data_IF_562096816943
#
_entry.id   IF_562096816943
#
_cell.length_a   1.000
_cell.length_b   1.000
_cell.length_c   1.000
_cell.angle_alpha   90.00
_cell.angle_beta   90.00
_cell.angle_gamma   90.00
#
_symmetry.space_group_name_H-M   'P 1'
#
loop_
_entity.id
_entity.type
_entity.pdbx_description
1 polymer ?
#
# COMPACT_ATOMS: atom_id res chain seq x y z
N UNK A 1 2.97 15.76 -27.36
CA UNK A 1 3.70 15.57 -26.24
C UNK A 1 4.41 13.97 -25.83
N UNK A 2 5.04 13.52 -27.38
CA UNK A 2 5.23 12.09 -27.53
C UNK A 2 6.65 11.60 -27.46
N UNK A 3 7.17 12.76 -28.14
CA UNK A 3 8.77 11.95 -28.34
C UNK A 3 9.78 12.25 -27.66
N UNK A 4 9.62 13.46 -26.79
CA UNK A 4 10.89 13.67 -25.82
C UNK A 4 10.87 13.15 -24.79
N UNK A 5 9.41 12.86 -24.34
CA UNK A 5 9.21 12.22 -22.85
C UNK A 5 9.36 10.79 -22.81
N UNK A 6 9.17 10.22 -24.39
CA UNK A 6 9.60 8.92 -24.44
C UNK A 6 11.28 8.93 -24.74
N UNK A 7 11.72 9.50 -24.91
CA UNK A 7 13.05 9.44 -25.21
C UNK A 7 14.09 9.88 -23.91
N UNK A 8 13.58 10.65 -22.95
CA UNK A 8 14.09 10.71 -21.38
C UNK A 8 13.86 9.59 -20.32
N UNK A 9 12.52 9.10 -20.48
CA UNK A 9 12.31 7.85 -20.36
C UNK A 9 13.04 6.92 -20.52
N UNK A 10 13.13 6.23 -22.02
CA UNK A 10 14.45 5.47 -22.62
C UNK A 10 15.53 5.54 -21.89
N UNK A 11 15.95 6.92 -21.66
CA UNK A 11 17.12 7.18 -20.96
C UNK A 11 17.40 7.25 -19.44
N UNK A 12 16.54 7.01 -18.77
CA UNK A 12 16.37 6.72 -17.31
C UNK A 12 16.34 5.23 -16.88
N UNK A 13 15.68 4.33 -18.35
CA UNK A 13 15.63 2.77 -17.86
C UNK A 13 17.02 2.53 -18.63
N UNK A 14 17.58 3.00 -19.34
CA UNK A 14 18.99 2.41 -19.93
C UNK A 14 19.88 2.60 -18.61
N UNK A 15 19.98 4.27 -18.02
CA UNK A 15 20.82 4.59 -17.16
C UNK A 15 20.66 3.26 -15.73
N UNK A 16 19.58 3.28 -15.38
CA UNK A 16 19.71 2.04 -14.60
C UNK A 16 19.92 0.62 -14.75
N UNK A 17 19.65 0.11 -16.37
CA UNK A 17 19.82 -0.73 -16.31
C UNK A 17 21.85 -1.05 -16.33
N UNK A 18 21.96 0.44 -17.15
CA UNK A 18 23.72 0.15 -17.11
C UNK A 18 24.59 0.27 -15.77
N UNK A 19 23.73 0.08 -14.76
CA UNK A 19 24.51 0.35 -13.79
C UNK A 19 24.13 -0.70 -12.36
N UNK A 20 22.65 -1.55 -12.42
CA UNK A 20 22.36 -2.33 -11.79
C UNK A 20 23.52 -3.29 -12.05
N UNK A 21 23.76 -4.81 -11.22
CA UNK A 21 24.70 -5.77 -11.75
C UNK A 21 24.14 -6.84 -12.48
N UNK A 22 24.44 -7.53 -13.85
CA UNK A 22 23.87 -8.01 -14.90
C UNK A 22 23.25 -9.28 -14.10
N UNK A 23 23.22 -9.44 -13.09
CA UNK A 23 22.45 -10.83 -12.54
C UNK A 23 20.85 -10.16 -12.35
N UNK A 24 21.02 -9.28 -11.63
CA UNK A 24 19.64 -8.05 -11.40
C UNK A 24 18.76 -7.45 -12.66
N UNK A 25 19.56 -6.74 -13.96
CA UNK A 25 19.11 -6.88 -14.74
C UNK A 25 18.30 -7.88 -15.61
N UNK A 26 18.89 -9.12 -15.49
CA UNK A 26 18.31 -10.42 -16.13
C UNK A 26 17.61 -10.58 -15.38
N UNK A 27 17.05 -10.97 -13.92
CA UNK A 27 16.20 -10.81 -13.00
C UNK A 27 15.34 -9.88 -13.09
N UNK A 28 15.37 -8.55 -13.31
CA UNK A 28 14.09 -7.45 -13.90
C UNK A 28 13.60 -7.68 -15.17
N UNK A 29 14.47 -8.37 -16.10
CA UNK A 29 13.84 -8.51 -17.48
C UNK A 29 12.91 -9.91 -17.24
N UNK A 30 13.33 -10.57 -16.48
CA UNK A 30 11.91 -12.03 -16.28
C UNK A 30 10.92 -11.05 -15.69
N UNK A 31 10.95 -10.27 -14.61
CA UNK A 31 9.63 -9.67 -13.79
C UNK A 31 8.79 -9.17 -15.00
N UNK A 32 9.65 -8.53 -16.03
CA UNK A 32 8.85 -7.71 -17.31
C UNK A 32 8.46 -8.92 -18.14
N UNK A 33 8.51 -10.07 -18.16
CA UNK A 33 8.28 -10.81 -19.28
C UNK A 33 7.08 -11.68 -18.92
N UNK A 34 6.91 -11.94 -17.63
CA UNK A 34 5.95 -12.52 -16.37
C UNK A 34 4.56 -11.67 -16.57
N UNK A 35 4.75 -10.11 -17.11
CA UNK A 35 3.54 -9.35 -16.56
C UNK A 35 3.24 -9.01 -18.01
N UNK A 36 1.94 -9.28 -18.46
CA UNK A 36 1.14 -8.83 -19.38
C UNK A 36 0.93 -7.06 -19.62
N UNK A 37 1.36 -6.37 -20.66
CA UNK A 37 1.43 -5.26 -20.59
C UNK A 37 0.09 -4.13 -21.02
N UNK A 38 -0.35 -2.93 -21.04
CA UNK A 38 -1.73 -2.57 -21.34
C UNK A 38 -1.24 -0.93 -21.78
N UNK A 39 -1.23 -0.77 -23.19
CA UNK A 39 -1.36 0.82 -23.34
C UNK A 39 -2.45 1.79 -22.50
N UNK A 40 -2.68 2.33 -22.05
CA UNK A 40 -4.03 3.23 -21.31
C UNK A 40 -3.09 4.64 -21.58
N UNK A 41 -4.11 5.67 -22.06
CA UNK A 41 -3.71 7.60 -22.05
C UNK A 41 -2.64 7.07 -23.01
N UNK A 42 -1.72 6.65 -23.89
CA UNK A 42 -0.46 6.71 -23.94
C UNK A 42 0.95 5.97 -23.26
N UNK A 43 0.13 5.87 -21.83
CA UNK A 43 1.15 4.97 -21.13
C UNK A 43 1.18 3.55 -21.51
N UNK A 44 2.36 2.73 -20.61
CA UNK A 44 2.33 1.43 -20.40
C UNK A 44 1.73 1.18 -19.47
N UNK A 45 0.95 0.50 -18.82
CA UNK A 45 1.21 -0.16 -17.88
C UNK A 45 1.32 -1.44 -17.11
N UNK A 46 2.46 -1.49 -16.42
CA UNK A 46 2.84 -3.17 -16.39
C UNK A 46 1.98 -3.93 -15.62
N UNK A 47 1.78 -3.41 -14.01
CA UNK A 47 0.66 -3.86 -13.26
C UNK A 47 0.41 -2.10 -11.89
N UNK A 48 -0.27 -2.44 -11.37
CA UNK A 48 -0.49 -1.30 -10.06
C UNK A 48 0.76 -1.11 -9.39
N UNK A 49 1.86 -2.05 -9.34
CA UNK A 49 3.03 -2.34 -7.88
C UNK A 49 3.90 -0.94 -8.96
N UNK A 50 3.93 -0.99 -10.64
CA UNK A 50 4.51 -0.10 -10.79
C UNK A 50 4.27 1.08 -11.29
N UNK A 51 4.42 2.62 -11.41
CA UNK A 51 3.94 3.74 -11.63
C UNK A 51 3.81 3.34 -13.67
N UNK A 52 2.80 4.25 -14.08
CA UNK A 52 2.76 4.24 -15.38
C UNK A 52 3.97 4.42 -15.90
N UNK A 53 4.22 3.93 -17.59
CA UNK A 53 5.31 4.46 -18.02
C UNK A 53 5.41 4.86 -19.09
N UNK A 54 5.54 6.09 -19.65
CA UNK A 54 6.66 7.13 -19.01
C UNK A 54 5.47 8.23 -18.18
N UNK A 55 6.50 8.44 -17.04
CA UNK A 55 5.70 9.28 -16.03
C UNK A 55 7.24 9.61 -15.20
N UNK A 56 6.41 10.74 -14.67
CA UNK A 56 7.84 11.29 -13.39
C UNK A 56 8.12 10.35 -12.39
N UNK A 57 6.48 10.01 -11.78
CA UNK A 57 6.71 8.78 -10.77
C UNK A 57 7.37 7.24 -11.37
N UNK A 58 7.22 7.41 -12.31
CA UNK A 58 8.52 6.23 -12.87
C UNK A 58 9.77 6.42 -12.77
N UNK A 59 10.18 7.67 -13.08
CA UNK A 59 11.56 8.09 -13.03
C UNK A 59 12.02 7.78 -11.64
N UNK A 60 10.93 8.59 -11.11
CA UNK A 60 11.57 8.47 -9.59
C UNK A 60 11.88 7.29 -8.79
N UNK A 61 10.39 6.41 -8.66
CA UNK A 61 11.02 4.86 -8.82
C UNK A 61 12.25 4.42 -9.12
N UNK A 62 12.81 4.36 -10.78
CA UNK A 62 13.96 4.04 -11.07
C UNK A 62 15.30 4.74 -10.24
N UNK A 63 15.01 6.13 -10.49
CA UNK A 63 16.00 6.61 -9.26
C UNK A 63 16.24 6.08 -7.72
N UNK A 64 14.69 5.42 -7.26
CA UNK A 64 15.29 4.66 -5.74
C UNK A 64 15.73 3.48 -6.24
N UNK A 65 15.37 2.73 -7.43
CA UNK A 65 15.89 1.40 -7.12
C UNK A 65 17.22 1.18 -7.24
N UNK A 66 17.65 2.60 -8.51
CA UNK A 66 18.92 2.83 -8.48
C UNK A 66 20.28 2.89 -7.15
N UNK A 67 19.84 3.58 -6.58
CA UNK A 67 20.13 3.98 -4.73
C UNK A 67 20.22 3.01 -3.72
N UNK A 68 18.88 2.19 -3.91
CA UNK A 68 18.48 0.86 -3.07
C UNK A 68 18.24 1.87 -1.68
N UNK A 69 17.40 2.91 -1.59
CA UNK A 69 17.08 3.19 -0.49
C UNK A 69 16.05 2.49 -0.16
N UNK A 70 15.87 2.47 1.49
CA UNK A 70 14.84 2.09 2.08
C UNK A 70 13.89 3.29 2.12
N UNK A 71 12.52 3.39 1.53
CA UNK A 71 12.11 4.25 1.15
C UNK A 71 10.51 3.66 0.68
N UNK A 72 9.26 4.40 1.38
CA UNK A 72 7.91 3.79 1.08
C UNK A 72 7.65 4.52 -0.51
N UNK A 73 8.34 3.22 -1.20
CA UNK A 73 7.89 3.16 -2.99
C UNK A 73 6.17 3.19 -2.82
N UNK A 74 5.32 2.45 -2.19
CA UNK A 74 4.32 3.06 -2.30
C UNK A 74 3.59 3.22 -0.56
N UNK A 75 2.51 4.00 -0.60
CA UNK A 75 1.85 4.24 0.63
C UNK A 75 0.36 4.59 0.32
N UNK A 76 -0.30 3.87 1.28
CA UNK A 76 -1.38 3.70 1.48
C UNK A 76 -2.31 4.74 2.55
N UNK A 77 -3.00 5.15 2.28
CA UNK A 77 -4.20 6.33 3.53
C UNK A 77 -5.33 6.15 3.40
N UNK A 78 -6.17 5.63 4.72
CA UNK A 78 -7.24 4.86 5.05
C UNK A 78 -7.81 6.12 5.18
N UNK A 79 -8.78 6.79 4.10
CA UNK A 79 -9.54 8.28 4.25
C UNK A 79 -10.75 8.39 5.34
N UNK A 80 -11.22 7.33 5.76
CA UNK A 80 -12.23 7.03 6.89
C UNK A 80 -12.78 5.59 6.66
N UNK A 81 -12.97 4.92 7.52
CA UNK A 81 -13.60 3.77 8.34
C UNK A 81 -14.81 3.36 7.70
N UNK A 82 -15.66 4.50 7.68
CA UNK A 82 -17.07 4.10 7.18
C UNK A 82 -16.83 3.36 5.83
N UNK A 83 -17.99 2.51 5.71
CA UNK A 83 -18.39 2.15 4.73
C UNK A 83 -19.40 1.21 4.53
N UNK A 84 -20.25 0.79 3.12
CA UNK A 84 -21.55 0.96 3.30
C UNK A 84 -22.08 -0.74 2.87
N UNK A 85 -20.66 -1.49 3.26
CA UNK A 85 -20.55 -3.05 2.74
C UNK A 85 -20.03 -3.45 4.13
N UNK A 86 -20.36 -4.53 4.74
CA UNK A 86 -20.22 -5.10 6.12
C UNK A 86 -19.36 -6.88 5.38
N UNK A 87 -18.45 -6.54 4.76
CA UNK A 87 -17.84 -7.84 4.30
C UNK A 87 -17.05 -8.55 5.52
N UNK A 88 -17.65 -10.09 5.45
CA UNK A 88 -17.10 -10.51 6.84
C UNK A 88 -15.30 -10.93 6.49
N UNK A 89 -14.78 -10.57 5.60
CA UNK A 89 -13.21 -10.91 5.64
C UNK A 89 -12.40 -8.94 5.45
N UNK A 90 -13.05 -8.14 6.02
CA UNK A 90 -12.38 -6.95 5.57
C UNK A 90 -11.50 -6.80 7.01
N UNK A 91 -10.06 -6.76 6.05
CA UNK A 91 -9.09 -6.34 6.76
C UNK A 91 -9.04 -5.18 7.80
N UNK A 92 -10.44 -4.05 7.53
CA UNK A 92 -10.12 -2.85 8.13
C UNK A 92 -11.87 -2.73 8.68
N UNK A 93 -12.22 -4.40 9.32
CA UNK A 93 -13.07 -4.44 9.95
C UNK A 93 -13.09 -3.51 11.35
N UNK A 94 -14.13 -3.63 12.10
CA UNK A 94 -14.08 -3.25 13.65
C UNK A 94 -13.44 -1.57 13.74
N UNK A 95 -13.10 -1.10 13.50
CA UNK A 95 -12.44 0.46 13.03
C UNK A 95 -14.23 1.47 12.87
N UNK A 96 -13.44 2.65 14.15
CA UNK A 96 -14.99 3.22 14.31
C UNK A 96 -14.25 4.77 14.75
N UNK A 97 -13.00 5.22 14.63
CA UNK A 97 -12.40 6.37 14.66
C UNK A 97 -12.51 7.62 14.11
N UNK A 98 -12.62 8.78 14.40
CA UNK A 98 -12.72 10.14 13.76
C UNK A 98 -11.10 9.77 12.33
N UNK A 99 -12.15 10.51 11.32
CA UNK A 99 -11.30 10.81 10.31
C UNK A 99 -10.64 11.76 10.60
N UNK A 100 -9.16 11.75 9.68
CA UNK A 100 -8.01 12.46 10.04
C UNK A 100 -8.64 13.98 9.19
N UNK A 101 -8.54 15.52 9.68
CA UNK A 101 -8.88 16.22 8.84
C UNK A 101 -8.02 16.37 7.41
N UNK A 102 -8.66 17.11 6.27
CA UNK A 102 -8.39 17.06 5.27
C UNK A 102 -6.82 17.52 5.10
N UNK A 103 -6.73 19.07 5.83
CA UNK A 103 -5.29 19.85 5.94
C UNK A 103 -4.08 19.11 6.63
N UNK A 104 -4.66 17.78 7.68
CA UNK A 104 -3.39 17.32 8.06
C UNK A 104 -3.16 15.66 6.96
N UNK A 105 -4.40 15.22 6.50
CA UNK A 105 -3.94 14.26 5.24
C UNK A 105 -3.44 14.68 4.51
N UNK A 106 -3.25 16.02 3.62
CA UNK A 106 -2.93 16.50 2.42
C UNK A 106 -1.58 17.03 3.26
N UNK A 107 -1.26 16.93 4.56
CA UNK A 107 0.32 17.38 4.69
C UNK A 107 1.25 16.01 4.95
N UNK A 108 -0.11 14.74 5.49
CA UNK A 108 0.62 13.27 5.66
C UNK A 108 0.91 13.18 3.88
N UNK A 109 0.07 13.19 3.01
CA UNK A 109 0.54 13.05 1.91
C UNK A 109 1.85 13.67 0.84
N UNK A 110 1.88 14.87 1.64
CA UNK A 110 3.41 16.02 1.04
C UNK A 110 4.70 14.94 1.62
N UNK A 111 4.48 14.50 3.35
CA UNK A 111 5.47 13.97 3.98
C UNK A 111 5.75 12.95 3.60
N UNK A 112 4.88 12.00 3.00
CA UNK A 112 4.86 10.81 2.45
C UNK A 112 6.05 10.56 1.16
N UNK A 113 5.19 11.86 0.32
CA UNK A 113 6.11 12.20 -1.05
C UNK A 113 7.26 12.34 -0.83
N UNK A 114 8.10 12.74 -0.03
CA UNK A 114 9.25 13.18 0.69
C UNK A 114 9.91 12.18 1.07
N UNK A 115 9.81 11.61 1.80
CA UNK A 115 10.16 10.24 1.93
C UNK A 115 10.99 9.05 0.76
N UNK A 116 9.88 9.55 -0.28
CA UNK A 116 10.14 8.94 -1.27
C UNK A 116 9.00 8.50 -2.19
N UNK A 117 7.96 7.86 -1.76
CA UNK A 117 6.67 7.83 -2.67
C UNK A 117 6.70 7.78 -4.16
N UNK A 118 6.22 6.61 -4.45
CA UNK A 118 6.03 7.49 -5.77
C UNK A 118 4.66 6.39 -6.14
N UNK A 119 3.86 6.05 -5.36
CA UNK A 119 2.72 5.65 -5.55
C UNK A 119 1.81 6.60 -4.24
N UNK A 120 0.77 6.58 -4.32
CA UNK A 120 0.19 6.94 -3.12
C UNK A 120 -1.78 6.69 -3.12
N UNK A 121 -1.97 5.49 -2.34
CA UNK A 121 -3.42 4.61 -2.22
C UNK A 121 -4.13 5.67 -1.72
N UNK A 122 -5.69 5.50 -2.04
CA UNK A 122 -6.60 6.44 -0.88
C UNK A 122 -7.58 5.22 -0.98
N UNK A 123 -7.45 4.63 0.68
CA UNK A 123 -8.28 3.34 0.62
C UNK A 123 -9.34 3.69 2.40
N UNK A 124 -9.33 2.60 2.52
CA UNK A 124 -10.24 2.69 4.28
C UNK A 124 -11.69 1.61 4.24
N UNK A 125 -12.39 1.99 5.28
CA UNK A 125 -13.62 1.13 4.60
C UNK A 125 -13.61 2.01 3.06
N UNK A 126 -14.97 2.66 2.99
CA UNK A 126 -15.11 3.44 1.49
C UNK A 126 -15.02 4.61 1.16
N UNK A 127 -13.49 4.69 0.78
CA UNK A 127 -13.21 6.42 0.29
C UNK A 127 -13.73 6.80 -0.63
N UNK A 128 -15.07 6.68 -1.40
CA UNK A 128 -15.89 7.47 -1.95
C UNK A 128 -17.26 7.77 -1.06
N UNK A 129 -17.13 7.67 0.62
CA UNK A 129 -17.88 8.17 1.46
C UNK A 129 -17.26 9.46 1.57
N UNK A 130 -16.14 9.67 1.45
CA UNK A 130 -15.43 11.19 2.08
C UNK A 130 -15.62 12.39 0.71
N UNK A 131 -16.40 13.25 1.23
CA UNK A 131 -16.71 14.61 0.04
C UNK A 131 -15.38 15.16 -0.23
N UNK A 132 -14.28 15.00 0.26
CA UNK A 132 -12.97 15.76 -0.14
C UNK A 132 -12.10 15.01 -0.62
N UNK A 133 -12.48 13.66 -1.00
CA UNK A 133 -11.23 13.02 -1.71
C UNK A 133 -10.49 13.36 -2.66
N UNK A 134 -11.38 14.12 -3.75
CA UNK A 134 -10.72 14.60 -5.03
C UNK A 134 -9.62 15.93 -4.57
N UNK A 135 -10.17 16.77 -3.55
CA UNK A 135 -8.85 17.39 -3.02
C UNK A 135 -7.86 16.80 -2.48
N UNK A 136 -8.05 15.67 -2.08
CA UNK A 136 -6.97 14.97 -0.90
C UNK A 136 -6.17 14.25 -2.43
N UNK A 137 -6.84 13.90 -3.53
CA UNK A 137 -6.14 13.19 -4.51
C UNK A 137 -5.57 14.74 -5.33
N UNK A 138 -5.73 15.36 -5.43
CA UNK A 138 -5.46 16.89 -6.16
C UNK A 138 -4.22 17.56 -5.51
N UNK A 139 -3.91 17.26 -4.10
CA UNK A 139 -2.58 17.47 -3.39
C UNK A 139 -1.41 16.53 -3.61
N UNK A 140 -1.53 15.56 -4.29
CA UNK A 140 -0.69 14.46 -5.08
C UNK A 140 0.06 15.24 -5.94
N UNK A 141 1.33 15.19 -5.83
CA UNK A 141 2.52 16.04 -7.02
C UNK A 141 2.33 15.11 -8.17
N UNK A 142 2.69 15.36 -9.29
CA UNK A 142 2.33 14.98 -10.77
C UNK A 142 3.59 14.03 -11.04
N UNK A 143 4.87 13.73 -10.08
CA UNK A 143 5.97 12.88 -9.77
C UNK A 143 5.14 11.78 -8.95
N UNK A 144 4.35 11.84 -8.80
CA UNK A 144 3.96 10.09 -7.81
C UNK A 144 2.23 9.83 -8.33
N UNK A 145 2.65 8.51 -8.49
CA UNK A 145 0.84 8.02 -9.01
C UNK A 145 -0.24 7.63 -7.94
N UNK A 146 -1.24 7.97 -8.48
CA UNK A 146 -2.71 7.72 -7.66
C UNK A 146 -3.17 6.68 -7.78
N UNK A 147 -3.55 5.62 -6.58
CA UNK A 147 -4.71 4.68 -6.43
C UNK A 147 -5.88 4.90 -5.64
N UNK A 148 -7.02 4.63 -6.15
CA UNK A 148 -7.99 4.70 -5.63
C UNK A 148 -8.79 2.86 -5.27
N UNK A 149 -8.75 2.59 -3.68
CA UNK A 149 -9.30 0.99 -3.47
C UNK A 149 -10.80 1.51 -3.43
N UNK A 150 -11.80 0.85 -3.92
CA UNK A 150 -13.30 1.21 -3.77
C UNK A 150 -14.31 -0.09 -3.67
N UNK A 151 -15.25 -0.31 -3.52
CA UNK A 151 -16.30 -0.98 -3.96
C UNK A 151 -17.37 -0.80 -5.06
N UNK A 152 -16.56 0.67 -5.29
CA UNK A 152 -17.28 1.51 -6.34
C UNK A 152 -18.81 2.10 -6.21
N UNK A 153 -18.95 2.30 -4.59
CA UNK A 153 -20.07 2.85 -4.45
C UNK A 153 -20.43 3.93 -4.80
N UNK A 154 -21.50 4.53 -5.57
CA UNK A 154 -22.19 5.93 -5.80
C UNK A 154 -20.58 6.40 -6.87
N UNK A 155 -19.96 5.68 -7.53
CA UNK A 155 -19.02 5.97 -8.41
C UNK A 155 -19.62 6.11 -9.90
N UNK A 156 -20.52 7.27 -10.03
CA UNK A 156 -20.32 7.76 -11.41
C UNK A 156 -19.56 8.31 -12.28
N UNK A 157 -19.97 8.71 -13.79
CA UNK A 157 -19.01 9.16 -15.10
C UNK A 157 -19.05 10.65 -14.10
N UNK A 158 -19.91 11.69 -13.24
CA UNK A 158 -19.38 12.73 -12.83
C UNK A 158 -18.10 11.91 -11.97
N UNK A 159 -18.35 12.30 -11.19
CA UNK A 159 -17.47 11.74 -10.13
C UNK A 159 -15.93 11.15 -10.85
N UNK A 160 -16.36 9.92 -11.56
CA UNK A 160 -14.60 9.74 -12.16
C UNK A 160 -14.36 10.78 -12.90
N UNK A 161 -14.84 11.62 -13.75
CA UNK A 161 -14.19 12.42 -14.29
C UNK A 161 -13.52 13.77 -13.06
N UNK A 162 -14.40 14.18 -12.87
CA UNK A 162 -13.87 14.84 -11.09
C UNK A 162 -12.35 14.02 -10.28
N UNK A 163 -12.34 12.80 -10.43
CA UNK A 163 -11.57 12.07 -9.92
C UNK A 163 -10.14 12.17 -10.90
N UNK A 164 -10.35 11.82 -11.90
CA UNK A 164 -9.35 11.87 -12.96
C UNK A 164 -9.04 13.17 -12.82
N UNK A 165 -9.53 14.38 -12.80
CA UNK A 165 -9.05 15.63 -13.26
C UNK A 165 -8.01 16.02 -11.58
N UNK A 166 -8.50 15.59 -11.08
CA UNK A 166 -7.85 15.84 -9.67
C UNK A 166 -6.58 14.85 -9.23
N UNK A 167 -6.03 14.21 -10.71
CA UNK A 167 -5.41 13.46 -10.74
C UNK A 167 -5.36 11.60 -11.16
N UNK A 168 -6.39 11.38 -10.68
CA UNK A 168 -6.45 9.88 -10.11
C UNK A 168 -5.95 8.82 -11.58
N UNK A 169 -4.82 7.70 -11.00
CA UNK A 169 -4.52 7.09 -12.20
C UNK A 169 -4.89 5.96 -12.45
N UNK A 170 -5.66 5.20 -11.30
CA UNK A 170 -6.08 4.08 -11.30
C UNK A 170 -7.50 3.74 -10.31
N UNK A 171 -8.44 3.32 -10.79
CA UNK A 171 -8.99 2.77 -9.44
C UNK A 171 -8.88 1.16 -9.79
N UNK A 172 -9.10 0.54 -8.47
CA UNK A 172 -8.94 -0.60 -7.54
C UNK A 172 -10.42 -0.72 -7.35
N UNK A 173 -11.20 -1.67 -8.20
CA UNK A 173 -12.81 -1.54 -7.86
C UNK A 173 -12.78 -3.65 -7.05
N UNK A 174 -13.08 -3.57 -6.15
CA UNK A 174 -12.99 -5.06 -5.86
C UNK A 174 -14.42 -5.50 -5.93
N UNK A 175 -14.07 -6.67 -6.31
CA UNK A 175 -15.18 -7.90 -7.03
C UNK A 175 -14.63 -9.33 -6.39
N UNK A 176 -15.83 -9.91 -5.22
CA UNK A 176 -16.28 -10.86 -4.89
C UNK A 176 -16.58 -11.99 -5.74
N UNK A 177 -17.68 -11.82 -6.68
CA UNK A 177 -18.31 -12.97 -7.24
C UNK A 177 -18.36 -12.66 -9.02
N UNK A 178 -18.44 -13.53 -9.65
CA UNK A 178 -19.38 -13.04 -11.29
C UNK A 178 -20.86 -12.74 -10.93
N UNK A 179 -21.31 -14.21 -9.92
CA UNK A 179 -22.90 -14.00 -9.61
C UNK A 179 -23.36 -12.71 -8.67
N UNK A 180 -24.07 -11.76 -9.06
CA UNK A 180 -24.84 -10.95 -8.69
C UNK A 180 -25.14 -11.21 -6.90
N UNK A 181 -25.80 -11.57 -6.48
CA UNK A 181 -26.24 -12.10 -5.44
C UNK A 181 -25.84 -12.92 -4.37
N UNK A 182 -24.46 -13.85 -4.55
CA UNK A 182 -23.17 -14.20 -4.56
C UNK A 182 -22.30 -13.18 -3.57
N UNK A 183 -22.11 -11.82 -4.90
CA UNK A 183 -21.33 -11.17 -4.36
C UNK A 183 -21.91 -9.66 -3.38
N UNK A 184 -22.81 -9.71 -3.74
CA UNK A 184 -23.97 -8.61 -3.04
C UNK A 184 -23.87 -9.62 -1.42
N UNK A 185 -23.95 -10.90 -1.24
CA UNK A 185 -24.11 -11.55 0.04
C UNK A 185 -22.54 -11.38 0.53
N UNK A 186 -21.20 -11.74 0.13
CA UNK A 186 -20.33 -11.60 0.68
C UNK A 186 -19.68 -9.89 0.89
N UNK A 187 -20.67 -9.34 0.08
CA UNK A 187 -20.35 -7.50 0.51
C UNK A 187 -20.99 -6.87 1.91
N UNK A 188 -22.21 -8.17 2.10
CA UNK A 188 -23.46 -7.81 3.12
C UNK A 188 -24.12 -6.18 2.38
N UNK A 189 -23.94 -6.35 1.08
CA UNK A 189 -24.57 -4.84 0.83
C UNK A 189 -25.05 -5.04 -0.72
N UNK A 190 -26.64 -5.02 -0.85
CA UNK A 190 -27.27 -5.26 -1.73
C UNK A 190 -27.21 -4.37 -2.98
N UNK A 191 -27.15 -4.83 -4.13
CA UNK A 191 -26.85 -3.58 -5.21
C UNK A 191 -24.75 -3.32 -5.54
N UNK A 192 -24.40 -4.02 -4.85
CA UNK A 192 -22.89 -3.92 -4.81
C UNK A 192 -22.51 -4.64 -6.22
N UNK A 193 -22.36 -5.46 -6.63
CA UNK A 193 -22.18 -5.75 -7.98
C UNK A 193 -22.20 -5.20 -8.97
N UNK A 194 -23.44 -4.40 -9.00
CA UNK A 194 -24.02 -3.41 -9.99
C UNK A 194 -23.45 -2.05 -10.03
N UNK A 195 -23.08 -1.58 -8.63
CA UNK A 195 -21.92 -0.78 -8.14
C UNK A 195 -20.79 -0.95 -9.15
N UNK A 196 -20.02 -1.96 -8.43
CA UNK A 196 -18.79 -2.56 -9.50
C UNK A 196 -19.37 -2.24 -11.04
N UNK A 197 -20.22 -2.86 -11.79
CA UNK A 197 -20.31 -2.10 -13.09
C UNK A 197 -20.15 -0.73 -13.58
N UNK A 198 -21.16 -0.11 -12.98
CA UNK A 198 -21.03 1.42 -13.22
C UNK A 198 -19.82 2.32 -13.12
N UNK A 199 -19.52 2.02 -11.77
CA UNK A 199 -17.53 2.35 -11.45
C UNK A 199 -16.99 1.91 -12.65
N UNK A 200 -16.97 0.70 -13.51
CA UNK A 200 -16.20 0.22 -14.24
C UNK A 200 -16.32 1.54 -15.55
N UNK A 201 -17.84 1.44 -16.05
CA UNK A 201 -18.35 2.19 -17.17
C UNK A 201 -17.64 3.54 -17.00
N UNK A 202 -17.66 4.01 -15.39
CA UNK A 202 -17.64 5.32 -15.41
C UNK A 202 -16.50 5.65 -14.91
N UNK A 203 -15.15 4.99 -14.97
CA UNK A 203 -14.01 5.15 -15.26
C UNK A 203 -13.57 5.19 -16.37
N UNK A 204 -14.05 4.27 -17.56
CA UNK A 204 -14.05 4.52 -18.86
C UNK A 204 -13.75 5.22 -19.31
N UNK A 205 -15.08 5.95 -19.73
CA UNK A 205 -15.34 7.30 -19.93
C UNK A 205 -14.97 8.41 -19.29
N UNK A 206 -14.06 8.46 -18.01
CA UNK A 206 -13.69 9.28 -17.61
C UNK A 206 -12.03 9.09 -17.81
N UNK A 207 -11.50 7.83 -18.66
CA UNK A 207 -10.07 7.66 -18.78
C UNK A 207 -8.75 7.04 -17.97
N UNK A 208 -9.58 6.68 -16.81
CA UNK A 208 -9.40 6.28 -15.76
C UNK A 208 -8.54 4.46 -15.82
N UNK A 209 -7.78 4.35 -15.71
CA UNK A 209 -7.46 3.08 -15.79
C UNK A 209 -8.16 1.83 -14.52
N UNK A 210 -8.93 0.72 -15.01
CA UNK A 210 -9.53 0.09 -14.08
C UNK A 210 -8.69 -1.18 -13.58
N UNK A 211 -8.89 -1.39 -12.35
CA UNK A 211 -8.13 -3.11 -12.25
C UNK A 211 -8.80 -3.58 -11.01
N UNK A 212 -9.53 -4.64 -11.04
CA UNK A 212 -10.22 -5.89 -10.18
C UNK A 212 -9.37 -5.93 -8.95
N UNK A 213 -10.04 -6.37 -7.79
CA UNK A 213 -9.25 -6.80 -6.85
C UNK A 213 -9.81 -8.15 -6.23
N UNK A 214 -9.97 -9.06 -6.42
CA UNK A 214 -10.08 -10.41 -5.39
C UNK A 214 -9.53 -11.19 -4.25
N UNK A 215 -9.94 -11.35 -3.48
CA UNK A 215 -9.45 -12.19 -2.49
C UNK A 215 -8.83 -13.65 -3.05
N UNK A 216 -7.82 -14.29 -3.13
CA UNK A 216 -7.91 -15.38 -3.48
C UNK A 216 -7.98 -16.83 -2.00
N UNK A 217 -9.02 -16.74 -1.55
CA UNK A 217 -9.49 -17.89 -0.90
C UNK A 217 -9.50 -19.03 -1.22
N UNK A 218 -9.41 -19.75 -0.59
CA UNK A 218 -8.95 -21.38 -0.89
C UNK A 218 -10.48 -22.14 -1.47
N UNK A 219 -11.44 -21.61 -1.19
CA UNK A 219 -12.93 -22.22 -1.72
C UNK A 219 -12.96 -21.86 -3.26
N UNK A 220 -12.68 -20.14 -3.19
CA UNK A 220 -12.48 -19.19 -4.27
C UNK A 220 -11.62 -19.87 -5.37
N UNK A 221 -10.07 -20.60 -5.22
CA UNK A 221 -9.07 -21.25 -5.56
C UNK A 221 -9.78 -22.88 -6.25
N UNK A 222 -10.23 -23.30 -5.23
CA UNK A 222 -11.06 -24.70 -6.06
C UNK A 222 -12.22 -24.69 -6.83
N UNK A 223 -13.24 -23.70 -6.93
CA UNK A 223 -13.79 -23.14 -7.36
C UNK A 223 -14.34 -22.54 -8.62
N UNK A 224 -12.37 -22.40 -9.25
CA UNK A 224 -12.24 -21.64 -10.12
C UNK A 224 -12.84 -20.14 -10.36
N UNK A 225 -13.39 -19.59 -9.61
CA UNK A 225 -13.87 -18.78 -9.53
C UNK A 225 -13.19 -17.45 -9.69
N UNK A 226 -11.81 -17.68 -9.43
CA UNK A 226 -10.54 -16.52 -10.20
C UNK A 226 -10.74 -16.62 -11.24
N UNK A 227 -10.62 -17.69 -12.19
CA UNK A 227 -10.62 -17.91 -13.90
C UNK A 227 -12.20 -17.21 -14.52
N UNK A 228 -12.96 -17.42 -13.47
CA UNK A 228 -14.51 -16.42 -13.82
C UNK A 228 -14.63 -14.95 -13.64
N UNK A 229 -13.64 -14.88 -12.59
CA UNK A 229 -13.93 -13.25 -12.29
C UNK A 229 -12.64 -12.79 -13.20
N UNK A 230 -11.59 -13.56 -13.67
CA UNK A 230 -10.77 -12.80 -15.04
C UNK A 230 -11.40 -13.09 -16.54
N UNK A 231 -12.38 -13.61 -16.52
CA UNK A 231 -13.09 -13.24 -18.11
C UNK A 231 -14.44 -12.37 -17.91
N UNK A 232 -14.65 -12.25 -16.70
CA UNK A 232 -15.72 -11.01 -16.82
C UNK A 232 -15.11 -9.45 -16.72
N UNK A 233 -13.72 -9.73 -16.34
CA UNK A 233 -12.60 -8.06 -16.08
C UNK A 233 -12.14 -8.68 -17.60
N UNK A 234 -11.83 -9.35 -18.68
CA UNK A 234 -11.77 -9.37 -19.94
C UNK A 234 -13.00 -9.11 -21.00
N UNK A 235 -14.33 -9.30 -20.34
CA UNK A 235 -15.58 -8.78 -21.19
C UNK A 235 -15.89 -7.31 -21.05
N UNK A 236 -15.14 -7.11 -19.63
CA UNK A 236 -15.82 -5.06 -19.52
C UNK A 236 -14.31 -4.54 -19.75
N UNK A 237 -13.95 -5.31 -20.17
CA UNK A 237 -12.38 -4.18 -20.60
C UNK A 237 -11.93 -3.50 -19.90
N UNK A 238 -11.35 -4.55 -18.41
CA UNK A 238 -10.67 -4.08 -17.11
C UNK A 238 -9.37 -4.20 -17.51
N UNK A 239 -8.15 -3.32 -17.18
CA UNK A 239 -6.98 -3.37 -17.62
C UNK A 239 -6.01 -4.24 -16.96
N UNK A 240 -6.61 -4.78 -15.58
CA UNK A 240 -5.52 -5.42 -14.46
C UNK A 240 -6.44 -6.68 -13.66
N UNK A 241 -6.37 -7.60 -13.36
CA UNK A 241 -6.82 -8.24 -12.45
C UNK A 241 -5.88 -8.57 -11.29
N UNK A 242 -6.34 -7.82 -10.07
CA UNK A 242 -5.17 -7.81 -8.53
C UNK A 242 -5.69 -9.04 -8.04
N UNK A 243 -4.65 -9.78 -7.35
CA UNK A 243 -5.22 -10.82 -6.44
C UNK A 243 -4.59 -10.98 -5.03
N UNK A 244 -4.65 -10.44 -4.30
CA UNK A 244 -4.35 -10.41 -2.91
C UNK A 244 -4.67 -11.76 -1.81
N UNK A 245 -3.45 -12.46 -0.95
CA UNK A 245 -4.34 -13.33 -0.03
C UNK A 245 -4.74 -13.09 0.66
N UNK A 246 -5.55 -14.21 1.35
CA UNK A 246 -6.18 -13.74 2.56
C UNK A 246 -4.80 -13.39 3.48
N UNK A 247 -5.21 -12.33 4.67
CA UNK A 247 -4.45 -12.42 6.00
C UNK A 247 -5.33 -12.13 7.30
N UNK A 248 -4.99 -13.25 7.98
CA UNK A 248 -5.90 -13.15 9.37
C UNK A 248 -5.55 -11.87 10.29
N UNK A 249 -6.46 -10.75 9.85
CA UNK A 249 -6.62 -9.42 10.79
C UNK A 249 -8.19 -9.19 10.13
N UNK A 250 -8.73 -7.93 10.53
CA UNK A 250 -10.13 -7.74 10.70
C UNK A 250 -10.95 -8.34 11.07
N UNK A 251 -11.90 -9.08 10.04
CA UNK A 251 -13.01 -9.82 9.72
C UNK A 251 -12.53 -11.56 10.42
N UNK A 252 -11.70 -11.33 9.61
CA UNK A 252 -11.03 -12.93 9.75
C UNK A 252 -9.69 -13.16 10.96
N UNK A 253 -9.58 -12.38 11.76
CA UNK A 253 -8.62 -12.33 12.73
C UNK A 253 -8.69 -13.23 13.26
N UNK A 254 -7.66 -14.54 14.04
CA UNK A 254 -8.16 -15.65 14.72
C UNK A 254 -7.92 -16.94 13.71
N UNK A 255 -8.20 -16.61 12.32
CA UNK A 255 -8.27 -17.79 11.29
C UNK A 255 -6.64 -17.84 10.76
N UNK A 256 -5.65 -17.50 11.20
CA UNK A 256 -4.84 -18.43 10.86
C UNK A 256 -4.11 -19.24 10.56
N UNK A 257 -4.95 -20.23 11.50
CA UNK A 257 -4.48 -21.75 11.01
C UNK A 257 -5.76 -22.31 9.13
N UNK A 258 -6.69 -21.60 9.05
CA UNK A 258 -7.11 -21.42 7.96
C UNK A 258 -6.47 -20.65 6.27
N UNK A 259 -5.34 -20.07 6.80
CA UNK A 259 -4.85 -18.94 5.52
C UNK A 259 -4.29 -20.26 4.56
N UNK A 260 -3.90 -19.90 3.15
CA UNK A 260 -3.31 -20.32 2.18
C UNK A 260 -2.10 -21.36 2.21
N UNK A 261 -1.94 -22.41 1.70
CA UNK A 261 -1.28 -23.97 2.22
C UNK A 261 -0.03 -23.40 0.84
N UNK A 262 1.10 -24.18 0.88
CA UNK A 262 2.15 -24.11 -0.05
C UNK A 262 1.11 -24.31 -1.45
N UNK A 263 0.52 -25.17 -1.89
CA UNK A 263 -0.01 -25.77 -3.08
C UNK A 263 -0.73 -24.87 -3.70
N UNK A 264 -1.54 -24.01 -2.98
CA UNK A 264 -2.63 -23.05 -3.44
C UNK A 264 -1.58 -21.75 -3.78
N UNK A 265 -0.69 -21.45 -2.65
CA UNK A 265 0.07 -20.26 -3.18
C UNK A 265 1.39 -20.38 -4.72
N UNK A 266 1.43 -22.08 -4.70
CA UNK A 266 1.93 -22.38 -6.08
C UNK A 266 0.50 -22.49 -7.10
N UNK A 267 -0.11 -22.52 -6.93
CA UNK A 267 -1.22 -22.05 -8.25
C UNK A 267 -1.57 -20.64 -8.76
N UNK A 268 -1.42 -19.91 -7.38
CA UNK A 268 -1.78 -18.58 -7.42
C UNK A 268 -0.57 -18.01 -8.68
N UNK A 269 1.12 -18.40 -8.09
CA UNK A 269 2.21 -18.31 -8.99
C UNK A 269 1.97 -18.67 -10.19
N UNK A 270 1.61 -19.80 -10.61
CA UNK A 270 1.48 -20.94 -11.75
C UNK A 270 0.16 -20.00 -12.66
N UNK A 271 -0.94 -19.37 -12.44
CA UNK A 271 -1.89 -18.92 -12.92
C UNK A 271 -1.93 -17.09 -13.34
N UNK A 272 -0.75 -16.47 -12.03
CA UNK A 272 0.37 -15.15 -13.07
C UNK A 272 0.72 -15.43 -14.26
N UNK A 273 1.56 -16.55 -14.29
CA UNK A 273 2.15 -16.78 -15.43
C UNK A 273 1.48 -17.10 -16.36
N UNK A 274 0.73 -18.06 -16.37
CA UNK A 274 -0.41 -18.53 -17.21
C UNK A 274 -1.18 -17.26 -17.89
N UNK A 275 -1.90 -16.47 -17.10
CA UNK A 275 -2.84 -15.30 -17.50
C UNK A 275 -1.96 -13.94 -18.53
N UNK A 276 -0.79 -13.87 -17.58
CA UNK A 276 0.43 -12.89 -18.32
C UNK A 276 1.30 -13.53 -19.61
N UNK A 277 1.08 -15.18 -19.68
CA UNK A 277 1.70 -15.32 -21.09
C UNK A 277 1.45 -14.36 -22.79
N UNK A 278 2.47 -14.75 -23.18
CA UNK A 278 2.07 -13.73 -24.47
C UNK A 278 1.37 -14.31 -25.54
N UNK A 279 1.62 -15.54 -25.90
CA UNK A 279 0.53 -16.34 -26.23
C UNK A 279 -1.04 -16.53 -25.67
N UNK A 280 -1.49 -15.84 -24.87
CA UNK A 280 -2.71 -15.15 -24.37
C UNK A 280 -2.22 -13.50 -24.69
N UNK A 281 -2.96 -13.75 -26.21
CA UNK A 281 -3.36 -12.26 -26.27
C UNK A 281 -5.36 -11.62 -25.65
N UNK A 282 -5.61 -10.58 -25.30
CA UNK A 282 -6.76 -10.03 -24.95
C UNK A 282 -6.63 -10.11 -23.39
N UNK A 283 -7.86 -9.89 -23.04
CA UNK A 283 -7.98 -9.69 -21.20
C UNK A 283 -6.74 -8.71 -19.88
N UNK A 284 -7.24 -8.73 -18.86
CA UNK A 284 -6.32 -8.10 -18.06
C UNK A 284 -4.86 -8.58 -17.83
N UNK A 285 -3.85 -7.95 -17.24
CA UNK A 285 -2.79 -7.67 -16.46
C UNK A 285 -3.31 -9.15 -15.17
N UNK A 286 -2.91 -9.94 -15.20
CA UNK A 286 -2.97 -10.67 -14.03
C UNK A 286 -1.53 -10.18 -13.02
N UNK A 287 -1.97 -9.82 -11.40
CA UNK A 287 -1.23 -9.56 -10.41
C UNK A 287 -1.11 -9.98 -9.32
N UNK A 288 -1.30 -11.20 -9.72
CA UNK A 288 -0.79 -12.46 -7.55
C UNK A 288 -0.56 -11.68 -6.92
N UNK A 289 -0.90 -11.81 -5.57
CA UNK A 289 0.75 -10.64 -4.58
C UNK A 289 1.10 -12.73 -4.25
N UNK A 290 0.75 -13.57 -4.11
CA UNK A 290 1.51 -14.94 -4.44
C UNK A 290 2.78 -15.39 -5.13
N UNK A 291 2.77 -14.01 -6.52
CA UNK A 291 3.42 -14.15 -7.03
C UNK A 291 4.73 -12.53 -6.91
N UNK A 292 4.11 -11.16 -6.86
CA UNK A 292 4.96 -10.36 -6.66
C UNK A 292 5.60 -10.23 -5.26
N UNK A 293 5.01 -10.68 -4.02
CA UNK A 293 5.48 -10.68 -3.32
C UNK A 293 6.56 -11.92 -2.85
N UNK A 294 6.20 -13.29 -3.90
CA UNK A 294 7.35 -14.49 -3.34
C UNK A 294 8.67 -13.75 -3.21
N UNK A 295 9.41 -14.64 -2.53
CA UNK A 295 10.61 -14.63 -1.94
C UNK A 295 11.85 -14.74 -3.71
N UNK A 296 11.37 -14.92 -4.60
CA UNK A 296 11.33 -15.14 -5.91
C UNK A 296 11.89 -13.69 -6.86
N UNK A 297 10.37 -13.06 -6.29
CA UNK A 297 10.68 -11.64 -6.29
C UNK A 297 10.71 -10.66 -5.20
N UNK A 298 10.15 -9.64 -4.78
CA UNK A 298 10.21 -8.48 -4.11
C UNK A 298 10.07 -9.09 -2.78
N UNK A 299 9.89 -10.13 -2.41
CA UNK A 299 9.22 -10.31 -1.08
C UNK A 299 7.94 -9.19 -0.30
N UNK A 300 8.45 -9.32 1.22
CA UNK A 300 7.12 -8.81 1.69
C UNK A 300 7.96 -7.06 1.99
N UNK A 301 7.14 -5.89 1.74
CA UNK A 301 7.43 -4.94 1.31
C UNK A 301 6.68 -3.72 2.51
N UNK A 302 6.12 -4.46 3.49
CA UNK A 302 5.80 -3.75 4.75
C UNK A 302 6.90 -3.07 6.21
N UNK A 303 6.28 -1.80 6.14
CA UNK A 303 7.58 -0.72 6.65
C UNK A 303 9.08 -0.88 6.02
N UNK A 304 8.95 -1.44 4.38
CA UNK A 304 10.65 -1.82 3.74
C UNK A 304 10.16 -0.36 2.74
N UNK A 305 8.94 -0.74 2.01
CA UNK A 305 8.80 -0.08 0.63
C UNK A 305 7.25 0.43 0.45
N UNK A 306 6.61 -0.01 1.97
CA UNK A 306 5.33 0.22 1.84
C UNK A 306 5.07 0.56 3.46
N UNK A 307 4.15 2.05 3.80
CA UNK A 307 3.54 2.17 4.61
C UNK A 307 2.18 2.79 4.45
N UNK A 308 1.06 2.28 5.69
CA UNK A 308 0.12 2.87 5.66
C UNK A 308 -0.09 3.76 7.00
N UNK A 309 -1.08 4.49 6.45
CA UNK A 309 -1.85 5.55 7.35
C UNK A 309 -3.27 5.43 7.68
N UNK A 310 -3.60 5.18 9.18
CA UNK A 310 -4.88 4.56 9.31
C UNK A 310 -5.98 6.26 9.41
N UNK A 311 -7.30 5.99 9.31
CA UNK A 311 -8.34 7.45 9.77
C UNK A 311 -7.92 7.67 11.07
N UNK A 312 -7.43 7.06 11.68
CA UNK A 312 -6.82 7.68 12.91
C UNK A 312 -5.90 8.23 13.26
N UNK A 313 -5.03 8.57 11.96
CA UNK A 313 -3.50 8.68 11.64
C UNK A 313 -2.52 7.73 12.42
N UNK A 314 -2.92 6.66 12.83
CA UNK A 314 -1.72 6.14 13.29
C UNK A 314 -0.94 5.27 12.07
N UNK A 315 0.57 4.83 12.33
CA UNK A 315 0.95 4.50 11.34
C UNK A 315 1.50 3.55 11.20
N UNK A 316 1.36 2.33 10.45
CA UNK A 316 1.28 1.01 10.37
C UNK A 316 2.65 0.38 9.06
N UNK A 317 3.14 -0.96 9.61
CA UNK A 317 4.05 -1.40 8.83
C UNK A 317 3.08 -1.43 7.01
N UNK A 318 2.02 -1.61 6.77
CA UNK A 318 1.20 -2.24 5.80
C UNK A 318 -0.75 -2.26 6.59
N UNK A 319 -1.82 -2.08 5.35
CA UNK A 319 -3.23 -2.17 5.86
C UNK A 319 -3.45 -3.21 6.14
N UNK A 320 -2.26 -4.26 6.10
CA UNK A 320 -3.04 -6.05 6.57
C UNK A 320 -1.90 -6.21 8.14
N UNK A 321 -0.98 -5.11 8.57
CA UNK A 321 -0.55 -5.46 9.44
C UNK A 321 -0.88 -3.93 10.37
N UNK A 322 -1.75 -4.27 11.39
CA UNK A 322 -2.20 -2.80 12.31
C UNK A 322 -1.49 -2.79 13.22
N UNK A 323 -0.25 -3.08 13.39
CA UNK A 323 1.05 -2.53 13.94
C UNK A 323 0.77 -1.16 13.88
N UNK A 324 0.33 -0.06 15.21
CA UNK A 324 0.81 1.34 15.12
C UNK A 324 2.84 1.65 15.73
N UNK A 325 2.83 2.31 14.92
CA UNK A 325 4.39 2.96 15.38
C UNK A 325 4.47 4.05 15.47
N UNK A 326 3.23 4.58 15.93
CA UNK A 326 3.11 6.41 16.36
C UNK A 326 2.23 6.69 14.98
N UNK A 327 1.63 8.15 15.72
CA UNK A 327 0.35 9.17 15.00
C UNK A 327 1.27 10.05 14.86
N UNK A 328 0.69 10.88 13.39
CA UNK A 328 1.02 11.90 12.55
C UNK A 328 0.49 12.92 13.41
N UNK A 329 -0.54 12.72 14.18
CA UNK A 329 -0.77 13.74 14.66
C UNK A 329 -0.03 14.34 15.85
N UNK A 330 1.42 13.29 16.67
CA UNK A 330 1.87 13.64 17.72
C UNK A 330 3.11 14.26 17.05
N UNK A 331 3.88 13.48 15.94
CA UNK A 331 4.98 13.70 15.18
C UNK A 331 5.10 13.68 14.05
N UNK A 332 6.47 13.91 13.03
CA UNK A 332 6.64 13.92 11.97
C UNK A 332 6.91 12.19 11.19
N UNK A 333 6.23 12.06 10.14
CA UNK A 333 6.18 10.77 9.53
C UNK A 333 7.65 10.68 9.23
N UNK A 334 8.83 11.28 8.92
CA UNK A 334 10.12 10.69 8.57
C UNK A 334 10.83 10.23 10.32
N UNK A 335 9.94 10.74 11.20
CA UNK A 335 10.50 10.41 12.57
C UNK A 335 10.01 8.89 12.93
N UNK A 336 8.35 8.64 12.37
CA UNK A 336 8.39 7.37 12.70
C UNK A 336 8.72 6.43 11.96
N UNK A 337 9.08 6.84 10.38
CA UNK A 337 9.50 5.81 9.32
C UNK A 337 10.66 5.91 9.70
N UNK A 338 11.69 6.15 10.51
CA UNK A 338 13.13 5.89 10.46
C UNK A 338 12.88 5.08 12.07
N UNK A 339 12.28 5.26 13.15
CA UNK A 339 11.85 3.95 13.81
C UNK A 339 11.50 3.03 13.60
N UNK A 340 10.49 2.67 12.20
CA UNK A 340 9.80 1.58 11.84
C UNK A 340 10.84 0.95 11.29
N UNK A 341 12.27 1.70 10.73
CA UNK A 341 13.73 0.99 9.91
C UNK A 341 14.43 0.09 11.37
N UNK A 342 14.25 0.27 12.69
CA UNK A 342 15.05 -0.54 13.25
C UNK A 342 14.77 -2.19 13.33
N UNK A 343 13.16 -1.54 13.45
CA UNK A 343 12.52 -3.12 13.07
C UNK A 343 12.45 -3.72 12.02
N UNK A 344 12.26 -3.00 10.89
CA UNK A 344 12.34 -3.17 9.54
C UNK A 344 13.67 -2.71 8.41
N UNK A 345 14.59 -3.57 8.64
CA UNK A 345 16.26 -3.05 8.14
C UNK A 345 16.17 -3.51 6.79
N UNK A 346 15.60 -4.50 6.66
CA UNK A 346 15.43 -5.46 5.18
C UNK A 346 14.05 -6.04 4.70
N UNK A 347 13.88 -6.26 3.83
CA UNK A 347 12.48 -6.73 2.91
C UNK A 347 13.12 -8.44 3.63
N UNK A 348 11.39 -8.92 3.83
CA UNK A 348 11.11 -9.96 4.25
C UNK A 348 10.32 -11.15 2.88
N UNK A 349 11.31 -12.11 3.89
CA UNK A 349 10.92 -13.67 3.03
C UNK A 349 9.31 -13.94 3.40
N UNK A 350 8.21 -14.10 2.98
CA UNK A 350 6.69 -13.99 3.79
C UNK A 350 6.03 -13.13 4.37
N UNK A 351 4.91 -13.28 4.41
CA UNK A 351 3.88 -11.99 5.30
C UNK A 351 4.12 -11.98 6.69
N UNK A 352 4.80 -11.40 7.07
CA UNK A 352 5.02 -10.37 8.44
C UNK A 352 3.33 -11.12 9.37
N UNK A 353 2.20 -10.18 8.95
CA UNK A 353 0.97 -10.89 9.52
C UNK A 353 0.85 -12.48 9.57
N UNK A 354 1.13 -13.12 8.81
CA UNK A 354 1.13 -14.96 9.13
C UNK A 354 2.01 -15.02 10.06
N UNK A 355 3.25 -14.49 10.28
CA UNK A 355 3.69 -15.01 11.13
C UNK A 355 3.63 -14.48 12.89
N UNK A 356 2.87 -13.28 13.04
CA UNK A 356 2.69 -12.46 14.19
C UNK A 356 0.91 -12.79 14.81
N UNK A 357 0.20 -12.89 13.57
CA UNK A 357 -1.45 -13.43 13.84
C UNK A 357 -1.65 -13.80 15.08
N UNK A 358 -0.83 -14.84 15.13
CA UNK A 358 -1.63 -15.98 16.04
C UNK A 358 -1.64 -15.78 17.27
N UNK A 359 -0.62 -14.58 18.12
CA UNK A 359 0.07 -14.03 18.90
C UNK A 359 -1.05 -12.47 19.48
N UNK A 360 -2.05 -11.79 18.13
CA UNK A 360 -2.60 -10.95 18.34
C UNK A 360 -4.07 -11.51 18.78
N UNK A 361 -4.64 -11.00 19.69
CA UNK A 361 -6.08 -11.67 20.52
C UNK A 361 -6.78 -11.21 19.37
N UNK A 362 -8.10 -12.17 18.93
CA UNK A 362 -9.12 -11.83 18.47
C UNK A 362 -9.72 -10.78 18.40
N UNK A 363 -10.02 -10.08 19.46
CA UNK A 363 -10.69 -8.84 20.24
C UNK A 363 -10.22 -7.61 20.65
N UNK A 364 -8.97 -7.70 20.19
CA UNK A 364 -7.64 -6.53 20.33
C UNK A 364 -8.54 -5.18 19.30
N UNK A 365 -8.44 -4.41 20.02
CA UNK A 365 -8.68 -3.06 19.45
C UNK A 365 -7.74 -2.66 17.98
N UNK A 366 -8.09 -2.59 17.13
CA UNK A 366 -7.15 -2.43 16.11
C UNK A 366 -6.96 -0.67 15.30
N UNK A 367 -5.87 -0.69 15.27
CA UNK A 367 -4.17 -0.64 15.35
C UNK A 367 -3.66 -1.38 17.00
N UNK A 368 -2.98 -1.92 17.15
CA UNK A 368 -1.98 -2.11 18.25
C UNK A 368 -1.73 -0.84 18.86
N UNK A 369 -1.22 -0.72 20.23
CA UNK A 369 -0.54 0.57 20.86
C UNK A 369 0.60 0.16 20.26
N UNK A 370 1.91 1.40 20.21
CA UNK A 370 3.14 1.43 20.29
C UNK A 370 4.11 0.36 20.75
N UNK A 371 3.37 0.31 21.84
CA UNK A 371 4.31 -0.64 22.72
C UNK A 371 4.29 -2.25 22.73
N UNK A 372 2.80 -2.49 22.19
CA UNK A 372 2.19 -3.92 21.80
C UNK A 372 2.87 -4.30 20.18
N UNK A 373 2.97 -3.32 19.44
CA UNK A 373 3.44 -3.38 18.23
C UNK A 373 5.14 -4.08 18.46
N UNK A 374 5.90 -3.16 19.26
CA UNK A 374 7.16 -3.27 19.51
C UNK A 374 7.27 -4.24 19.53
N UNK A 375 7.06 -5.06 21.00
CA UNK A 375 6.50 -6.16 21.39
C UNK A 375 6.15 -7.31 20.36
N UNK A 376 5.60 -7.17 19.67
CA UNK A 376 5.43 -8.42 18.68
C UNK A 376 6.50 -8.42 16.90
N UNK A 377 7.16 -6.99 17.44
CA UNK A 377 8.43 -7.34 16.47
C UNK A 377 9.50 -7.73 16.55
N UNK A 378 10.36 -8.56 16.60
CA UNK A 378 11.55 -8.70 16.44
C UNK A 378 12.73 -8.03 16.13
N UNK A 379 13.52 -7.37 16.29
CA UNK A 379 14.70 -6.44 15.50
C UNK A 379 15.45 -8.21 14.22
N UNK A 380 15.27 -8.14 13.15
CA UNK A 380 16.32 -8.68 12.22
C UNK A 380 17.55 -9.17 13.03
N UNK A 381 17.41 -10.57 12.83
CA UNK A 381 18.89 -11.52 12.95
C UNK A 381 19.84 -11.69 11.38
N UNK A 382 20.94 -11.27 11.28
CA UNK A 382 21.52 -11.14 10.37
C UNK A 382 21.31 -12.53 9.15
N UNK A 383 21.06 -13.68 10.01
CA UNK A 383 20.96 -15.21 8.97
C UNK A 383 19.00 -15.10 8.42
N UNK A 384 18.53 -13.62 8.14
CA UNK A 384 17.38 -14.20 8.02
C UNK A 384 17.19 -14.34 6.39
N UNK A 385 16.91 -14.92 5.84
CA UNK A 385 17.29 -14.92 4.14
C UNK A 385 16.53 -13.61 3.39
N UNK A 386 17.58 -12.64 2.57
CA UNK A 386 16.62 -12.16 1.98
C UNK A 386 16.04 -12.54 0.41
N UNK A 387 15.11 -11.74 0.08
CA UNK A 387 14.14 -12.07 -1.23
C UNK A 387 15.57 -11.90 -2.10
N UNK A 388 15.32 -12.80 -3.55
CA UNK A 388 16.19 -12.70 -4.40
C UNK A 388 16.53 -11.87 -5.02
N UNK A 389 15.68 -10.70 -5.56
CA UNK A 389 15.56 -9.39 -5.73
C UNK A 389 16.87 -8.85 -5.35
N UNK A 390 16.92 -8.78 -4.04
CA UNK A 390 18.15 -8.33 -2.85
C UNK A 390 19.17 -8.66 -2.51
N UNK A 391 18.92 -10.04 -3.33
CA UNK A 391 20.54 -10.84 -3.27
C UNK A 391 21.71 -10.26 -3.81
N UNK A 392 22.86 -9.94 -3.03
CA UNK A 392 23.90 -9.26 -3.53
C UNK A 392 23.62 -7.79 -3.69
N UNK A 393 22.21 -7.12 -3.76
CA UNK A 393 22.13 -5.83 -3.81
C UNK A 393 22.13 -4.89 -2.79
N UNK A 394 21.80 -5.35 -2.00
CA UNK A 394 21.54 -5.07 0.41
C UNK A 394 23.40 -5.78 0.27
N UNK A 395 24.43 -4.26 0.66
CA UNK A 395 25.19 -4.91 1.43
C UNK A 395 24.80 -4.67 3.07
N UNK A 396 24.91 -5.78 3.80
CA UNK A 396 24.83 -5.93 5.17
C UNK A 396 26.07 -4.97 5.68
N UNK A 397 25.28 -3.59 6.56
CA UNK A 397 26.37 -3.73 7.59
C UNK A 397 26.19 -4.49 8.63
N UNK A 398 27.70 -5.12 9.04
CA UNK A 398 28.06 -5.81 9.79
C UNK A 398 28.33 -5.26 11.07
N UNK A 399 27.52 -5.79 12.44
CA UNK A 399 27.37 -4.70 13.60
C UNK A 399 29.29 -5.03 14.13
N UNK A 400 29.62 -3.08 14.14
CA UNK A 400 30.62 -2.83 14.49
C UNK A 400 32.01 -1.90 13.44
N UNK A 401 31.57 -1.09 13.52
CA UNK A 401 32.20 0.11 13.29
C UNK A 401 31.69 1.17 13.69
N UNK A 402 32.18 1.45 15.00
CA UNK A 402 32.41 2.73 15.77
C UNK A 402 32.84 3.75 14.90
N UNK A 403 31.75 4.53 15.19
CA UNK A 403 32.85 5.84 14.22
C UNK A 403 34.09 6.31 14.80
N UNK A 404 34.70 6.53 13.73
CA UNK A 404 35.98 6.99 14.09
C UNK A 404 36.26 8.40 14.70
N UNK A 405 35.77 8.37 15.95
CA UNK A 405 36.13 9.94 16.86
C UNK A 405 37.82 10.02 16.44
N UNK A 406 37.90 11.43 15.68
CA UNK A 406 39.00 11.83 15.93
C UNK A 406 39.60 11.72 14.54
N UNK A 407 39.20 13.31 13.74
CA UNK A 407 40.09 14.74 13.25
C UNK A 407 39.34 15.79 12.99
N UNK A 408 39.81 16.55 14.05
CA UNK A 408 39.28 18.29 14.43
C UNK A 408 39.93 18.71 13.24
N UNK A 409 38.99 18.96 12.80
CA UNK A 409 38.42 20.43 11.24
C UNK A 409 38.22 21.61 11.64
N UNK A 410 39.01 22.55 12.48
CA UNK A 410 38.56 24.07 12.84
C UNK A 410 37.94 24.96 12.03
N UNK A 411 36.67 24.95 12.42
CA UNK A 411 35.91 26.21 11.75
C UNK A 411 35.32 27.41 13.59
N UNK A 412 36.47 28.00 13.75
CA UNK A 412 36.61 29.05 14.40
C UNK A 412 35.58 30.13 14.34
N UNK A 413 34.16 30.42 14.43
CA UNK A 413 33.91 31.91 14.37
C UNK A 413 33.74 32.18 15.93
N UNK A 414 34.49 33.53 16.15
CA UNK A 414 35.09 33.84 17.09
C UNK A 414 33.43 34.45 18.65
N UNK A 415 34.06 34.39 19.55
CA UNK A 415 32.77 34.63 20.68
C UNK A 415 32.64 36.17 20.48
N UNK A 416 31.37 36.15 20.92
CA UNK A 416 30.76 37.46 21.23
C UNK A 416 29.78 36.88 23.27
N UNK A 417 30.86 37.01 24.01
CA UNK A 417 30.04 36.97 25.68
C UNK A 417 29.00 38.53 25.76
N UNK A 418 28.03 37.40 26.33
CA UNK A 418 27.55 38.39 27.37
C UNK A 418 26.86 37.56 28.26
N UNK A 419 26.95 37.49 29.89
CA UNK A 419 26.56 36.95 31.48
C UNK A 419 25.15 37.45 31.64
N UNK A 420 24.63 36.56 32.29
CA UNK A 420 23.35 36.94 33.49
C UNK A 420 22.14 35.67 33.31
N UNK A 421 21.71 35.76 34.92
CA UNK A 421 21.43 34.52 35.39
C UNK A 421 19.87 34.47 35.92
N UNK A 422 19.02 33.54 35.46
CA UNK A 422 17.97 32.63 36.08
C UNK A 422 16.40 33.29 36.78
N UNK A 423 15.93 33.17 36.67
CA UNK A 423 14.71 33.00 37.34
C UNK A 423 13.34 32.30 37.02
N UNK A 424 13.18 30.60 37.73
CA UNK A 424 12.05 30.29 38.00
C UNK A 424 10.46 30.70 37.87
N UNK A 425 9.14 29.26 37.70
CA UNK A 425 9.56 28.08 38.28
C UNK A 425 8.35 27.11 38.05
N UNK A 426 8.74 25.72 38.54
CA UNK A 426 7.69 24.76 38.68
C UNK A 426 6.63 25.21 39.24
N UNK A 427 5.22 24.89 38.86
CA UNK A 427 4.51 24.21 39.43
C UNK A 427 3.09 23.76 38.55
N UNK A 428 2.20 22.75 38.94
CA UNK A 428 1.94 21.38 39.24
C UNK A 428 0.58 20.46 38.06
N UNK A 429 0.64 19.56 38.16
CA UNK A 429 -0.13 18.71 37.70
C UNK A 429 -1.65 18.86 39.28
N UNK A 430 -2.49 18.72 38.74
CA UNK A 430 -3.87 17.97 38.98
C UNK A 430 -5.21 18.76 38.38
N UNK A 431 -5.98 17.83 38.42
CA UNK A 431 -7.56 17.60 38.67
C UNK A 431 -8.52 16.37 38.05
N UNK A 432 -9.37 15.88 38.25
CA UNK A 432 -9.43 14.12 38.29
C UNK A 432 -10.48 13.73 37.10
N UNK A 433 -10.22 12.79 37.33
CA UNK A 433 -11.61 11.58 36.42
C UNK A 433 -13.16 12.16 36.88
N UNK A 434 -14.14 12.02 36.20
CA UNK A 434 -15.27 12.71 36.63
C UNK A 434 -16.07 11.53 35.29
N UNK A 435 -16.53 10.11 36.17
CA UNK A 435 -17.02 9.73 35.35
C UNK A 435 -19.10 10.05 35.07
N UNK A 436 -19.30 9.86 34.26
CA UNK A 436 -20.70 10.13 34.11
C UNK A 436 -21.19 9.13 33.01
N UNK A 437 -22.04 7.81 33.58
CA UNK A 437 -22.95 6.94 32.51
C UNK A 437 -23.97 7.65 31.61
N UNK A 438 -24.50 6.84 30.86
CA UNK A 438 -25.88 6.39 29.96
C UNK A 438 -27.15 7.90 29.91
N UNK A 439 -26.95 8.18 28.84
CA UNK A 439 -28.54 8.44 28.12
C UNK A 439 -28.67 7.82 26.65
N UNK A 440 -28.94 7.40 26.51
CA UNK A 440 -29.79 6.92 25.01
C UNK A 440 -30.89 7.61 24.45
N UNK A 441 -31.41 7.84 23.67
CA UNK A 441 -32.27 8.23 22.91
C UNK A 441 -32.28 8.22 21.56
N UNK A 442 -33.67 7.80 20.73
CA UNK A 442 -33.84 6.90 19.55
C UNK A 442 -33.65 7.53 17.80
N UNK A 443 -33.51 7.00 16.71
CA UNK A 443 -34.03 7.03 15.45
C UNK A 443 -35.13 7.16 15.65
N UNK A 444 -35.20 8.44 13.85
CA UNK A 444 -36.33 9.06 13.31
C UNK A 444 -35.19 8.82 11.73
#
# INVERSE_FOLDING_TARGET
>A
MGFWNRLKAGASIARMLLRLPPAHCWFMFGQLRDSKKKWHNGRLRINSFLPPYPSRAFNRWCDHALHRRRVPLSAYMAVTSRCPCRCSHCSYAHRGYDDVSSERLAAAVRQVRELGACMIGFTGGEPLLRPDLAKLIASVSDDTATLLFTTGHRLDVERAKKLADAGLTTAVVSIESTDPDEHDAIRGHRGSFAGVQRAIEACHQAGVFTSFSTIAFADRIESGQLDRIYELATAWGVGEMRVPNPVATGGIAGCSGSMLDQQQMEYLRRIHKKYNDRKRDGGPTMASIAYMESDDLFGCGAAYHHMFVDDSGEVCPCDLTPLSFGNLHERPLAEIWEEMGEYFPRPRCGCLMNEIGKRIPCNAQLPLLPSQSRSLVSAPTDDMPLPRAYQGLLTIPSKGTTCPQGKEGVCQTPAGSDEGPKDTPHLPATYPVTTSDSESLPLH
#
